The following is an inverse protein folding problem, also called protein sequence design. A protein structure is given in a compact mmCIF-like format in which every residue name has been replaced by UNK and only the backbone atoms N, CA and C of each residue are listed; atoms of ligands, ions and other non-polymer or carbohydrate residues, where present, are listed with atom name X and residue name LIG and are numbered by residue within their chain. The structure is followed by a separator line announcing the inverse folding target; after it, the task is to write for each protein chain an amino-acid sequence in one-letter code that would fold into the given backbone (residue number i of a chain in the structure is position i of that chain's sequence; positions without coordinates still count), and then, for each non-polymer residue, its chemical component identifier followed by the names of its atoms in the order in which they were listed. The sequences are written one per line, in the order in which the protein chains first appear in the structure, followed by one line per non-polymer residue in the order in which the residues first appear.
data_IF_217477320250
#
_entry.id   IF_217477320250
#
_cell.length_a   1.000
_cell.length_b   1.000
_cell.length_c   1.000
_cell.angle_alpha   90.00
_cell.angle_beta   90.00
_cell.angle_gamma   90.00
#
_symmetry.space_group_name_H-M   'P 1'
#
loop_
_entity.id
_entity.type
_entity.pdbx_description
1 polymer ?
#
# COMPACT_ATOMS: atom_id res chain seq x y z
N UNK A 1 2.06 -2.88 7.75
CA UNK A 1 0.98 -1.63 7.82
C UNK A 1 -0.28 -1.89 9.26
N UNK A 2 -0.71 -3.32 8.45
CA UNK A 2 -2.36 -3.40 8.82
C UNK A 2 -1.91 -4.30 10.79
N UNK A 3 -1.04 -4.08 10.94
CA UNK A 3 -0.59 -4.95 12.50
C UNK A 3 -1.51 -3.45 13.31
N UNK A 4 -0.78 -2.30 13.30
CA UNK A 4 -1.16 -1.05 14.33
C UNK A 4 -2.62 -0.72 14.27
N UNK A 5 -3.07 -0.58 13.20
CA UNK A 5 -4.67 -0.64 13.31
C UNK A 5 -5.46 -1.95 13.96
N UNK A 6 -5.37 -3.28 13.43
CA UNK A 6 -5.86 -3.94 14.20
C UNK A 6 -5.17 -4.47 15.88
N UNK A 7 -4.23 -3.93 16.06
CA UNK A 7 -3.94 -3.87 17.82
C UNK A 7 -4.74 -2.86 18.47
N UNK A 8 -5.25 -1.30 17.60
CA UNK A 8 -5.68 -0.07 18.52
C UNK A 8 -7.71 -0.53 18.22
N UNK A 9 -7.78 -1.59 17.20
CA UNK A 9 -9.17 -2.69 17.52
C UNK A 9 -9.24 -3.44 18.59
N UNK A 10 -8.46 -4.00 18.85
CA UNK A 10 -8.59 -5.11 19.56
C UNK A 10 -8.28 -4.35 21.40
N UNK A 11 -7.69 -3.30 21.41
CA UNK A 11 -7.89 -2.01 22.47
C UNK A 11 -8.97 -1.30 22.62
N UNK A 12 -9.77 -1.16 21.68
CA UNK A 12 -11.04 -0.50 21.42
C UNK A 12 -10.75 1.35 21.10
N UNK A 13 -9.54 1.39 21.01
CA UNK A 13 -8.95 2.69 20.75
C UNK A 13 -9.63 3.19 19.50
N UNK A 14 -9.85 4.63 19.06
CA UNK A 14 -9.96 5.42 17.89
C UNK A 14 -8.81 4.82 17.02
N UNK A 15 -9.46 4.72 15.43
CA UNK A 15 -8.42 4.44 14.09
C UNK A 15 -8.14 6.00 13.98
N UNK A 16 -7.04 7.10 13.99
CA UNK A 16 -7.05 8.08 13.70
C UNK A 16 -6.31 8.12 12.05
N UNK A 17 -5.59 7.08 11.67
CA UNK A 17 -5.57 7.56 10.08
C UNK A 17 -6.03 5.99 9.35
N UNK A 18 -7.32 6.26 9.33
CA UNK A 18 -7.74 5.66 8.38
C UNK A 18 -7.53 4.90 6.88
N UNK A 19 -6.60 5.91 6.48
CA UNK A 19 -6.00 5.69 4.87
C UNK A 19 -4.58 4.62 4.93
N UNK A 20 -3.73 4.56 6.68
CA UNK A 20 -2.65 3.62 6.81
C UNK A 20 -2.73 2.37 7.25
N UNK A 21 -3.13 1.59 6.39
CA UNK A 21 -3.39 0.38 6.52
C UNK A 21 -4.70 0.14 7.37
N UNK A 22 -5.38 -1.40 7.62
CA UNK A 22 -6.85 -1.95 7.62
C UNK A 22 -6.71 -2.59 9.11
N UNK A 23 -7.53 -2.78 9.42
CA UNK A 23 -7.59 -3.90 10.97
C UNK A 23 -7.89 -5.20 10.12
N UNK A 24 -7.27 -6.21 10.27
CA UNK A 24 -7.07 -7.21 10.26
C UNK A 24 -8.43 -8.19 10.70
N UNK A 25 -9.32 -7.20 11.93
CA UNK A 25 -10.50 -8.19 12.07
C UNK A 25 -11.86 -7.58 12.02
N UNK A 26 -11.62 -6.30 10.84
CA UNK A 26 -12.84 -5.63 10.49
C UNK A 26 -12.90 -6.65 8.62
N UNK A 27 -13.49 -7.65 8.66
CA UNK A 27 -14.42 -8.23 7.83
C UNK A 27 -15.17 -7.36 6.80
N UNK A 28 -15.78 -6.08 7.80
CA UNK A 28 -16.69 -5.52 7.35
C UNK A 28 -16.59 -5.02 5.57
N UNK A 29 -15.26 -4.81 5.33
CA UNK A 29 -14.67 -4.67 3.57
C UNK A 29 -15.25 -6.08 2.26
N UNK A 30 -15.69 -6.91 2.89
CA UNK A 30 -16.89 -7.81 2.00
C UNK A 30 -17.67 -7.01 1.11
N UNK A 31 -18.08 -6.00 2.15
CA UNK A 31 -19.31 -5.41 1.21
C UNK A 31 -18.89 -3.96 0.44
N UNK A 32 -17.92 -3.70 0.06
CA UNK A 32 -16.86 -3.00 -0.61
C UNK A 32 -16.30 -3.87 -1.21
N UNK A 33 -16.31 -3.85 -2.85
CA UNK A 33 -15.73 -4.20 -4.08
C UNK A 33 -14.47 -4.29 -4.06
N UNK A 34 -13.32 -3.79 -2.96
CA UNK A 34 -12.45 -3.20 -3.28
C UNK A 34 -11.21 -4.86 -2.53
N UNK A 35 -10.80 -4.76 -3.21
CA UNK A 35 -9.72 -5.82 -2.45
C UNK A 35 -8.56 -5.79 -1.66
N UNK A 36 -8.80 -6.66 -0.67
CA UNK A 36 -7.49 -6.70 0.18
C UNK A 36 -5.80 -6.59 -0.34
N UNK A 37 -5.45 -5.00 0.31
CA UNK A 37 -4.10 -5.14 -0.30
C UNK A 37 -3.28 -4.56 0.87
N UNK A 38 -1.74 -5.75 0.53
CA UNK A 38 -0.84 -5.50 0.95
C UNK A 38 0.41 -4.29 0.90
N UNK A 39 0.46 -3.51 1.25
CA UNK A 39 2.09 -3.20 0.73
C UNK A 39 3.08 -2.99 1.50
N UNK A 40 4.70 -2.96 0.54
CA UNK A 40 5.86 -3.19 0.95
C UNK A 40 6.77 -1.68 0.86
N UNK A 41 7.58 -0.98 1.41
CA UNK A 41 7.85 0.35 0.64
C UNK A 41 9.28 -0.17 1.48
N UNK A 42 10.68 -0.28 1.20
CA UNK A 42 12.12 0.32 1.19
C UNK A 42 12.24 0.83 -0.01
N UNK A 43 12.37 2.58 0.80
CA UNK A 43 12.95 3.74 0.13
C UNK A 43 14.09 3.54 -0.44
N UNK A 44 14.33 3.91 -1.87
CA UNK A 44 15.42 3.52 -2.95
C UNK A 44 15.93 2.17 -3.44
N UNK A 45 15.20 1.39 -2.17
CA UNK A 45 15.69 -0.27 -3.18
C UNK A 45 14.11 -0.97 -4.18
N UNK A 46 13.13 -0.60 -3.10
CA UNK A 46 11.99 -1.24 -4.20
C UNK A 46 10.66 -0.95 -3.04
N UNK A 47 9.66 -0.87 -3.56
CA UNK A 47 8.06 -0.99 -2.93
C UNK A 47 6.99 -1.84 -4.10
N UNK A 48 5.99 -2.36 -3.25
CA UNK A 48 5.28 -3.52 -4.02
C UNK A 48 3.77 -3.11 -3.21
N UNK A 49 2.35 -3.23 -4.26
CA UNK A 49 1.36 -3.63 -3.99
C UNK A 49 0.87 -5.37 -4.29
N UNK A 50 0.33 -5.62 -3.04
CA UNK A 50 -0.37 -7.34 -3.72
C UNK A 50 -1.16 -7.22 -3.01
N UNK A 51 -2.10 -7.71 -3.94
CA UNK A 51 -3.74 -8.20 -3.91
C UNK A 51 -3.69 -10.03 -3.61
N UNK A 52 -4.51 -10.58 -3.09
CA UNK A 52 -4.65 -12.24 -3.06
C UNK A 52 -3.98 -12.87 -4.36
N UNK A 53 -4.32 -12.47 -5.56
CA UNK A 53 -4.02 -13.21 -6.79
C UNK A 53 -3.06 -12.72 -7.99
N UNK A 54 -2.77 -11.28 -7.46
CA UNK A 54 -1.87 -10.16 -7.94
C UNK A 54 -0.78 -9.58 -7.54
N UNK A 55 -0.01 -9.09 -8.19
CA UNK A 55 1.33 -8.25 -7.45
C UNK A 55 2.24 -7.68 -8.41
N UNK A 56 2.39 -6.10 -7.89
CA UNK A 56 3.23 -5.75 -8.30
C UNK A 56 4.41 -5.25 -7.61
N UNK A 57 5.46 -4.78 -8.65
CA UNK A 57 6.63 -4.53 -7.65
C UNK A 57 7.56 -3.46 -8.08
N UNK A 58 8.46 -2.49 -7.62
CA UNK A 58 9.21 -1.49 -8.61
C UNK A 58 10.32 -1.79 -7.79
N UNK A 59 11.60 -2.10 -8.89
CA UNK A 59 12.77 -2.39 -7.96
C UNK A 59 13.85 -0.93 -8.18
N UNK A 60 14.31 -0.70 -7.51
CA UNK A 60 14.88 1.03 -7.88
C UNK A 60 15.24 2.12 -8.53
N UNK A 61 13.26 2.13 -8.77
CA UNK A 61 12.60 2.89 -9.26
C UNK A 61 12.97 3.02 -10.77
N UNK A 62 13.06 1.92 -11.14
CA UNK A 62 13.95 1.77 -12.72
C UNK A 62 12.98 0.36 -13.40
N UNK A 63 12.53 -0.46 -12.37
CA UNK A 63 12.04 -1.43 -13.16
C UNK A 63 10.86 -2.34 -12.34
N UNK A 64 9.68 -2.66 -13.28
CA UNK A 64 8.43 -2.70 -13.46
C UNK A 64 8.64 -3.99 -13.10
N UNK A 65 8.00 -5.40 -12.42
CA UNK A 65 7.63 -6.40 -12.27
C UNK A 65 6.05 -6.53 -11.83
N UNK A 66 5.48 -7.74 -12.62
CA UNK A 66 4.06 -7.96 -13.06
C UNK A 66 4.20 -9.29 -12.57
N UNK A 67 3.30 -9.96 -11.74
CA UNK A 67 3.11 -11.06 -11.58
C UNK A 67 1.13 -11.60 -11.17
N UNK A 68 1.22 -12.91 -11.16
CA UNK A 68 -0.28 -13.27 -10.68
C UNK A 68 -0.78 -13.65 -12.08
N UNK A 69 -2.28 -13.87 -11.79
CA UNK A 69 -3.31 -14.01 -12.76
C UNK A 69 -3.93 -12.55 -13.05
N UNK A 70 -3.28 -11.90 -13.69
CA UNK A 70 -3.43 -10.13 -14.15
C UNK A 70 -3.05 -10.01 -15.69
N UNK A 71 -4.35 -9.54 -16.08
CA UNK A 71 -4.29 -8.72 -17.56
C UNK A 71 -3.16 -7.71 -17.21
N UNK A 72 -2.67 -7.17 -18.75
CA UNK A 72 -1.96 -5.82 -18.38
C UNK A 72 -3.05 -4.56 -18.19
N UNK A 73 -4.29 -4.65 -17.98
CA UNK A 73 -5.18 -3.74 -17.48
C UNK A 73 -4.91 -3.74 -15.75
N UNK A 74 -4.73 -4.34 -15.08
CA UNK A 74 -4.92 -5.23 -13.45
C UNK A 74 -3.16 -4.62 -13.39
N UNK A 75 -2.73 -4.96 -14.18
CA UNK A 75 -0.77 -5.25 -13.65
C UNK A 75 -0.74 -3.15 -13.55
N UNK A 76 -1.16 -2.67 -14.80
CA UNK A 76 -0.94 -1.05 -14.94
C UNK A 76 -1.95 -0.52 -13.38
N UNK A 77 -3.15 -1.13 -13.37
CA UNK A 77 -3.66 -0.45 -11.99
C UNK A 77 -3.17 -0.86 -11.16
N UNK A 78 -2.33 -1.54 -10.69
CA UNK A 78 -1.79 -2.10 -9.17
C UNK A 78 -0.37 -0.77 -9.34
N UNK A 79 0.04 -0.67 -10.48
CA UNK A 79 1.30 0.07 -10.51
C UNK A 79 0.88 1.49 -9.99
N UNK A 80 -0.64 2.04 -10.60
CA UNK A 80 -1.02 3.26 -10.29
C UNK A 80 -1.31 3.74 -8.95
N UNK A 81 -2.06 2.56 -8.23
CA UNK A 81 -2.32 2.31 -6.37
C UNK A 81 -1.24 2.67 -5.82
N UNK A 82 -0.28 1.70 -6.14
CA UNK A 82 1.10 2.04 -5.77
C UNK A 82 2.07 3.19 -5.80
N UNK A 83 1.91 3.64 -6.84
CA UNK A 83 3.14 5.00 -7.09
C UNK A 83 2.29 6.18 -6.27
N UNK A 84 0.41 6.12 -5.98
CA UNK A 84 -0.24 6.78 -5.60
C UNK A 84 0.28 6.97 -3.74
N UNK A 85 0.44 5.46 -3.87
CA UNK A 85 0.23 5.63 -2.39
C UNK A 85 1.72 5.92 -1.88
N UNK A 86 3.28 5.67 -2.51
CA UNK A 86 4.19 6.20 -2.14
C UNK A 86 4.31 7.26 -2.12
N UNK A 87 3.78 8.44 -3.44
CA UNK A 87 3.47 10.08 -3.07
C UNK A 87 2.92 10.25 -2.04
N UNK A 88 1.36 9.79 -1.50
CA UNK A 88 0.97 10.37 -0.35
C UNK A 88 1.44 10.16 0.62
N UNK A 89 2.87 9.28 1.23
CA UNK A 89 3.16 8.92 2.22
C UNK A 89 4.17 9.39 2.12
N UNK A 90 5.24 9.58 1.61
CA UNK A 90 5.79 10.81 1.25
C UNK A 90 5.78 12.31 1.34
N UNK A 91 4.55 12.68 1.29
CA UNK A 91 3.85 13.78 1.17
C UNK A 91 3.42 13.86 3.03
N UNK A 92 2.99 12.68 3.35
CA UNK A 92 2.47 12.91 4.64
C UNK A 92 3.69 12.92 6.01
N UNK A 93 4.71 12.73 5.19
CA UNK A 93 6.20 12.27 6.19
C UNK A 93 6.69 13.33 6.15
N UNK A 94 6.36 14.33 5.06
CA UNK A 94 7.28 15.50 4.60
C UNK A 94 8.26 15.26 3.99
N UNK A 95 8.70 13.81 3.38
CA UNK A 95 10.32 13.39 3.31
C UNK A 95 10.63 14.88 2.20
N UNK A 96 9.87 14.90 1.44
CA UNK A 96 9.95 16.31 0.08
C UNK A 96 11.00 17.58 0.88
N UNK A 97 10.44 17.66 2.72
CA UNK A 97 10.68 18.55 3.11
C UNK A 97 12.44 18.43 4.12
N UNK A 98 11.96 17.23 4.55
CA UNK A 98 13.42 16.40 5.27
C UNK A 98 14.70 15.67 5.22
N UNK A 99 14.29 15.71 3.85
CA UNK A 99 15.29 14.95 2.86
C UNK A 99 14.95 15.35 1.43
N UNK A 100 15.35 16.95 1.23
CA UNK A 100 15.12 17.18 -0.09
C UNK A 100 15.82 16.15 -1.60
N UNK A 101 15.30 16.11 -2.15
CA UNK A 101 16.33 15.33 -3.30
C UNK A 101 17.65 16.16 -4.11
N UNK A 102 18.40 15.23 -3.73
CA UNK A 102 19.85 15.57 -4.10
C UNK A 102 19.88 15.24 -5.90
#
# INVERSE_FOLDING_TARGET
MDLAPTILDILRKKHIVPWVGRSLLNSVDLLTDVPQRAFTNRPGAYWAVTEEKSRYYRENDLRDHFFGDQDNQKGLHLKEIGSSWIETIRWVLQENRVWPEI
#
